data_IF_475627597172
#
_entry.id   IF_475627597172
#
_cell.length_a   1.000
_cell.length_b   1.000
_cell.length_c   1.000
_cell.angle_alpha   90.00
_cell.angle_beta   90.00
_cell.angle_gamma   90.00
#
_symmetry.space_group_name_H-M   'P 1'
#
loop_
_entity.id
_entity.type
_entity.pdbx_description
1 polymer ?
#
# COMPACT_ATOMS: atom_id res chain seq x y z
N UNK A 1 8.66 21.06 22.88
CA UNK A 1 7.59 20.77 21.76
C UNK A 1 7.42 19.43 22.02
N UNK A 2 6.20 18.85 21.60
CA UNK A 2 5.96 17.78 21.71
C UNK A 2 6.64 16.62 20.24
N UNK A 3 6.93 15.56 21.21
CA UNK A 3 7.88 14.79 20.38
C UNK A 3 6.49 13.48 20.01
N UNK A 4 7.19 12.87 18.93
CA UNK A 4 6.04 11.56 18.60
C UNK A 4 6.52 10.39 19.53
N UNK A 5 5.50 10.04 20.12
CA UNK A 5 4.63 9.59 21.42
C UNK A 5 6.09 7.54 20.93
N UNK A 6 6.20 7.29 19.71
CA UNK A 6 6.94 6.32 19.30
C UNK A 6 7.66 6.41 18.32
N UNK A 7 9.41 6.31 18.58
CA UNK A 7 10.39 6.56 17.75
C UNK A 7 10.93 5.47 17.48
N UNK A 8 10.32 4.11 17.25
CA UNK A 8 11.15 2.66 16.59
C UNK A 8 11.03 3.04 15.13
N UNK A 9 10.17 2.97 14.52
CA UNK A 9 10.02 2.91 13.47
C UNK A 9 11.56 4.56 12.97
N UNK A 10 11.17 5.64 13.46
CA UNK A 10 12.18 6.88 13.05
C UNK A 10 13.64 6.38 12.94
N UNK A 11 13.94 5.85 14.04
CA UNK A 11 15.41 5.54 14.08
C UNK A 11 15.74 4.24 13.17
N UNK A 12 14.76 3.63 13.11
CA UNK A 12 14.71 2.12 11.99
C UNK A 12 14.83 3.07 10.54
N UNK A 13 14.29 4.04 9.76
CA UNK A 13 14.67 4.07 8.62
C UNK A 13 14.73 5.43 8.67
N UNK A 14 15.03 5.94 9.33
CA UNK A 14 15.47 7.73 9.08
C UNK A 14 14.87 8.90 8.52
N UNK A 15 13.05 8.52 8.87
CA UNK A 15 12.50 9.76 8.30
C UNK A 15 12.31 10.95 9.57
N UNK A 16 11.97 12.00 9.58
CA UNK A 16 11.56 13.02 10.17
C UNK A 16 10.48 12.89 10.84
N UNK A 17 9.34 12.25 10.30
CA UNK A 17 7.89 12.04 10.85
C UNK A 17 7.33 10.56 10.73
N UNK A 18 6.80 9.85 11.77
CA UNK A 18 6.13 7.94 11.20
C UNK A 18 5.22 8.10 10.04
N UNK A 19 5.46 8.63 9.27
CA UNK A 19 4.38 9.00 8.04
C UNK A 19 5.26 8.24 6.97
N UNK A 20 4.97 7.01 5.90
CA UNK A 20 5.19 6.43 4.98
C UNK A 20 4.30 6.39 3.91
N UNK A 21 4.68 7.32 2.71
CA UNK A 21 4.58 7.51 1.34
C UNK A 21 4.13 6.21 0.66
N UNK A 22 3.10 5.63 0.81
CA UNK A 22 2.33 4.53 0.07
C UNK A 22 2.98 4.01 -1.27
N UNK A 23 3.64 2.97 -1.53
CA UNK A 23 3.79 2.55 -3.07
C UNK A 23 2.60 2.55 -3.81
N UNK A 24 2.33 2.91 -4.76
CA UNK A 24 1.46 2.89 -5.64
C UNK A 24 1.84 2.93 -6.78
N UNK A 25 1.75 1.83 -8.04
CA UNK A 25 2.18 1.09 -9.23
C UNK A 25 1.00 1.81 -9.76
N UNK A 26 1.84 2.20 -11.16
CA UNK A 26 1.44 3.57 -12.46
C UNK A 26 0.99 4.82 -11.91
N UNK A 27 0.86 5.10 -10.39
CA UNK A 27 0.23 6.19 -9.69
C UNK A 27 1.36 7.16 -9.02
N UNK A 28 2.42 6.36 -8.18
CA UNK A 28 3.70 6.83 -7.54
C UNK A 28 5.12 6.96 -8.43
N UNK A 29 5.83 7.65 -8.58
CA UNK A 29 6.96 7.76 -9.30
C UNK A 29 7.94 8.65 -8.31
N UNK A 30 9.04 9.22 -8.82
CA UNK A 30 10.16 9.69 -8.14
C UNK A 30 9.43 11.25 -7.67
N UNK A 31 8.93 11.43 -8.08
CA UNK A 31 8.57 13.04 -8.13
C UNK A 31 7.51 12.68 -6.94
N UNK A 32 6.66 12.08 -6.75
CA UNK A 32 5.75 11.86 -5.59
C UNK A 32 6.64 11.69 -4.16
N UNK A 33 7.86 10.39 -4.38
CA UNK A 33 8.52 9.99 -3.50
C UNK A 33 9.05 11.14 -2.80
N UNK A 34 10.14 12.12 -3.94
CA UNK A 34 10.69 13.21 -4.09
C UNK A 34 10.47 14.58 -2.78
N UNK A 35 8.34 14.49 -2.97
CA UNK A 35 8.03 15.40 -2.15
C UNK A 35 7.97 15.14 -1.25
N UNK A 36 7.17 13.43 -0.91
CA UNK A 36 7.07 13.35 0.33
C UNK A 36 8.02 13.72 1.33
N UNK A 37 8.93 12.83 0.90
CA UNK A 37 10.76 12.84 1.44
C UNK A 37 11.06 14.53 2.05
N UNK A 38 10.86 15.23 1.11
CA UNK A 38 10.79 16.85 1.17
C UNK A 38 9.90 17.60 2.18
N UNK A 39 8.87 16.51 2.45
CA UNK A 39 7.52 16.58 3.63
C UNK A 39 7.83 16.19 5.01
N UNK A 40 9.07 15.48 5.34
CA UNK A 40 9.47 14.55 6.35
C UNK A 40 9.00 13.12 6.50
N UNK A 41 8.40 12.90 5.12
CA UNK A 41 7.95 11.21 5.26
C UNK A 41 9.33 10.27 4.66
N UNK A 42 8.86 9.08 5.07
CA UNK A 42 9.76 7.66 3.99
C UNK A 42 9.03 8.11 2.82
N UNK A 43 9.72 8.69 1.65
CA UNK A 43 9.36 8.31 0.37
C UNK A 43 9.38 6.78 -0.47
N UNK A 44 8.43 6.13 -1.18
CA UNK A 44 8.48 5.11 -1.81
C UNK A 44 8.41 5.00 -3.40
N UNK A 45 9.53 4.48 -3.63
CA UNK A 45 8.69 3.73 -4.95
C UNK A 45 8.18 2.26 -5.67
N UNK A 46 7.26 2.64 -6.39
CA UNK A 46 6.62 0.99 -6.57
C UNK A 46 7.20 0.34 -7.48
N UNK A 47 8.27 -0.51 -7.14
CA UNK A 47 8.89 -1.21 -7.90
C UNK A 47 8.14 -2.55 -8.68
N UNK A 48 7.75 -2.92 -8.61
CA UNK A 48 7.17 -4.36 -9.34
C UNK A 48 6.51 -4.48 -10.22
N UNK A 49 6.68 -3.34 -10.89
CA UNK A 49 5.96 -2.73 -12.04
C UNK A 49 7.11 -2.19 -12.98
N UNK A 50 8.21 -2.24 -12.93
CA UNK A 50 9.08 -1.18 -13.40
C UNK A 50 10.49 -2.40 -13.96
N UNK A 51 11.37 -2.28 -14.68
CA UNK A 51 12.35 -3.06 -15.14
C UNK A 51 13.46 -2.65 -13.49
N UNK A 52 15.00 -3.63 -13.65
CA UNK A 52 15.64 -3.51 -12.77
C UNK A 52 16.35 -2.43 -13.49
N UNK A 53 16.14 -1.79 -14.37
CA UNK A 53 17.28 -0.92 -15.07
C UNK A 53 16.68 0.45 -14.73
N UNK A 54 15.04 0.62 -14.79
CA UNK A 54 14.69 1.96 -14.53
C UNK A 54 14.19 2.29 -12.86
N UNK A 55 14.65 0.66 -11.73
CA UNK A 55 14.70 0.51 -10.62
C UNK A 55 16.15 1.87 -10.22
N UNK A 56 16.82 1.28 -10.94
CA UNK A 56 18.20 2.44 -10.85
C UNK A 56 18.16 3.77 -11.33
N UNK A 57 17.66 4.30 -12.19
CA UNK A 57 17.49 4.85 -12.94
C UNK A 57 15.96 6.00 -11.75
N UNK A 58 15.73 5.82 -11.41
CA UNK A 58 14.61 6.30 -10.36
C UNK A 58 15.08 6.51 -9.11
N UNK A 59 15.54 5.57 -8.84
CA UNK A 59 16.67 5.78 -7.85
C UNK A 59 17.48 7.02 -7.50
N UNK A 60 18.22 7.05 -8.31
CA UNK A 60 19.68 7.48 -9.10
C UNK A 60 18.94 9.24 -8.88
N UNK A 61 18.10 9.20 -9.63
CA UNK A 61 17.31 10.76 -9.64
C UNK A 61 16.44 11.30 -8.34
N UNK A 62 16.17 9.95 -7.53
CA UNK A 62 15.77 10.12 -6.00
C UNK A 62 16.88 10.80 -5.39
N UNK A 63 17.72 10.28 -5.54
CA UNK A 63 18.97 11.08 -4.40
C UNK A 63 19.61 11.74 -5.02
N UNK A 64 19.58 12.11 -6.27
CA UNK A 64 19.88 13.57 -6.97
C UNK A 64 19.31 14.98 -6.38
N UNK A 65 17.82 14.48 -5.91
CA UNK A 65 16.89 15.62 -5.48
C UNK A 65 16.77 15.94 -4.31
N UNK A 66 16.74 14.48 -3.20
CA UNK A 66 16.96 14.86 -2.08
C UNK A 66 17.59 13.99 -0.88
N UNK A 67 17.91 13.92 -0.29
CA UNK A 67 19.43 13.50 0.79
C UNK A 67 18.65 12.87 1.82
N UNK A 68 17.54 12.09 1.34
CA UNK A 68 16.69 11.43 2.34
C UNK A 68 16.38 9.81 2.24
N UNK A 69 16.01 8.73 3.15
CA UNK A 69 16.04 7.42 2.90
C UNK A 69 15.03 7.29 2.01
N UNK A 70 14.91 6.21 1.29
CA UNK A 70 14.24 5.55 0.41
C UNK A 70 13.22 4.33 0.40
N UNK A 71 12.02 4.12 0.15
CA UNK A 71 11.78 2.69 0.37
C UNK A 71 11.59 2.01 -1.21
N UNK A 72 11.87 1.08 -1.27
CA UNK A 72 11.69 0.00 -2.65
C UNK A 72 10.49 -1.17 -2.58
N UNK A 73 9.56 -0.66 -2.90
CA UNK A 73 8.53 -1.72 -2.98
C UNK A 73 8.12 -3.01 -4.24
N UNK A 74 8.42 -4.01 -3.77
CA UNK A 74 8.25 -5.14 -4.74
C UNK A 74 7.42 -6.01 -4.37
N UNK A 75 6.08 -7.23 -5.34
CA UNK A 75 5.68 -7.90 -4.84
C UNK A 75 5.66 -9.26 -4.63
N UNK A 76 5.35 -10.24 -3.94
CA UNK A 76 5.98 -11.39 -3.82
C UNK A 76 4.89 -12.61 -3.77
N UNK A 77 4.66 -12.92 -4.81
CA UNK A 77 3.47 -13.99 -5.21
C UNK A 77 3.64 -15.17 -6.13
N UNK A 78 3.59 -16.55 -5.90
CA UNK A 78 3.19 -17.29 -6.94
C UNK A 78 2.78 -17.01 -7.88
N UNK A 79 3.36 -17.60 -8.94
CA UNK A 79 2.92 -17.30 -10.47
C UNK A 79 1.81 -18.44 -10.79
N UNK A 80 0.30 -17.68 -10.73
CA UNK A 80 -0.89 -19.64 -11.13
C UNK A 80 0.03 -19.85 -11.92
N UNK A 81 -0.53 -21.12 -12.22
CA UNK A 81 -0.80 -22.03 -13.53
C UNK A 81 -1.79 -21.40 -14.60
N UNK A 82 -0.92 -21.37 -15.76
CA UNK A 82 -1.77 -21.04 -16.72
C UNK A 82 -3.22 -21.71 -16.88
N UNK A 83 -4.18 -20.87 -17.05
CA UNK A 83 -5.46 -21.02 -17.01
C UNK A 83 -6.09 -20.38 -18.29
N UNK A 84 -7.15 -21.67 -18.26
CA UNK A 84 -8.26 -21.12 -19.86
C UNK A 84 -9.33 -20.06 -19.50
N UNK A 85 -8.61 -18.78 -19.99
CA UNK A 85 -9.22 -17.47 -19.96
C UNK A 85 -10.46 -17.11 -20.83
N UNK A 86 -10.83 -18.37 -21.29
CA UNK A 86 -11.65 -17.87 -22.36
C UNK A 86 -13.24 -17.39 -22.08
N UNK A 87 -13.50 -17.67 -20.73
CA UNK A 87 -14.54 -17.17 -20.37
C UNK A 87 -14.59 -15.58 -20.30
N UNK A 88 -13.72 -15.27 -19.50
CA UNK A 88 -13.17 -13.96 -19.16
C UNK A 88 -13.02 -13.47 -20.48
N UNK A 89 -12.03 -13.43 -21.40
CA UNK A 89 -12.40 -12.82 -22.51
C UNK A 89 -13.82 -12.70 -23.43
N UNK A 90 -14.77 -13.66 -22.88
CA UNK A 90 -16.49 -13.28 -23.42
C UNK A 90 -17.14 -12.85 -23.09
N UNK A 91 -16.27 -12.03 -21.17
CA UNK A 91 -17.15 -11.10 -20.81
C UNK A 91 -16.23 -9.99 -21.28
N UNK A 92 -15.43 -9.54 -21.49
CA UNK A 92 -14.87 -8.23 -21.78
C UNK A 92 -14.85 -8.05 -23.17
N UNK A 93 -15.43 -9.01 -24.25
CA UNK A 93 -15.40 -8.79 -25.62
C UNK A 93 -16.63 -7.78 -26.33
N UNK A 94 -17.67 -7.30 -25.36
CA UNK A 94 -18.14 -6.26 -25.66
C UNK A 94 -17.49 -4.72 -25.04
N UNK A 95 -16.81 -4.86 -24.69
CA UNK A 95 -15.36 -3.77 -24.26
C UNK A 95 -14.77 -3.64 -25.47
N UNK A 96 -13.86 -4.76 -25.62
CA UNK A 96 -13.04 -4.88 -26.80
C UNK A 96 -13.46 -3.80 -28.16
N UNK A 97 -14.69 -4.65 -28.15
CA UNK A 97 -16.00 -4.08 -29.59
C UNK A 97 -16.19 -2.86 -29.63
N UNK A 98 -16.55 -2.09 -28.18
CA UNK A 98 -16.97 -0.53 -27.81
C UNK A 98 -15.84 0.11 -28.26
N UNK A 99 -14.08 -0.22 -28.12
CA UNK A 99 -12.97 1.07 -28.16
C UNK A 99 -12.22 0.39 -29.25
N UNK A 100 -12.74 -0.21 -29.91
CA UNK A 100 -12.10 -0.65 -31.44
C UNK A 100 -11.00 -1.32 -30.91
N UNK A 101 -10.75 -2.29 -30.17
CA UNK A 101 -9.73 -3.29 -29.72
C UNK A 101 -9.65 -4.39 -30.99
N UNK A 102 -8.76 -4.70 -31.77
CA UNK A 102 -8.92 -6.00 -32.40
C UNK A 102 -8.81 -7.22 -30.80
N UNK A 103 -8.84 -8.54 -31.29
CA UNK A 103 -8.88 -9.41 -30.31
C UNK A 103 -7.53 -9.21 -29.22
N UNK A 104 -7.52 -9.24 -28.75
CA UNK A 104 -5.85 -8.87 -28.02
C UNK A 104 -5.09 -10.15 -27.44
N UNK A 105 -4.07 -9.98 -27.71
CA UNK A 105 -2.68 -10.38 -27.69
C UNK A 105 -2.77 -10.27 -25.66
N UNK A 106 -2.57 -11.33 -25.59
CA UNK A 106 -1.68 -11.17 -23.69
C UNK A 106 -1.07 -10.12 -23.70
N UNK A 107 -1.24 -9.02 -22.76
CA UNK A 107 -0.20 -7.99 -22.62
C UNK A 107 1.13 -8.62 -21.44
N UNK A 108 2.20 -8.12 -21.41
CA UNK A 108 3.52 -9.10 -20.66
C UNK A 108 2.70 -8.96 -18.75
N UNK A 109 2.72 -10.26 -18.44
CA UNK A 109 2.45 -10.62 -17.35
C UNK A 109 3.67 -9.71 -16.09
N UNK A 110 3.19 -9.14 -15.11
CA UNK A 110 3.95 -9.05 -14.15
C UNK A 110 4.14 -10.51 -13.37
N UNK A 111 5.59 -9.93 -12.95
CA UNK A 111 6.44 -10.88 -12.61
C UNK A 111 6.83 -10.60 -10.93
N UNK A 112 6.88 -11.25 -9.84
CA UNK A 112 7.51 -11.65 -8.46
C UNK A 112 8.38 -11.21 -8.53
N UNK A 113 9.08 -10.41 -7.28
CA UNK A 113 10.34 -10.27 -7.06
C UNK A 113 11.29 -11.63 -7.08
N UNK A 114 12.47 -11.56 -8.27
CA UNK A 114 13.33 -12.77 -8.01
C UNK A 114 14.86 -12.30 -8.33
N UNK A 115 15.64 -12.77 -8.52
CA UNK A 115 17.11 -12.65 -8.79
C UNK A 115 18.09 -11.41 -9.26
N UNK A 116 16.98 -10.86 -10.14
CA UNK A 116 17.55 -9.69 -11.12
C UNK A 116 17.14 -8.57 -10.28
N UNK A 117 15.55 -8.23 -9.47
CA UNK A 117 15.55 -6.96 -8.71
C UNK A 117 16.35 -7.24 -7.38
N UNK A 118 17.11 -8.35 -7.04
CA UNK A 118 17.89 -8.84 -5.91
C UNK A 118 19.08 -7.99 -6.09
N UNK A 119 19.57 -8.69 -7.22
CA UNK A 119 21.09 -7.80 -7.76
C UNK A 119 20.89 -6.44 -7.73
N UNK A 120 19.78 -6.05 -8.09
CA UNK A 120 19.42 -4.42 -7.52
C UNK A 120 19.63 -3.69 -6.68
N UNK A 121 19.12 -4.54 -5.86
CA UNK A 121 19.26 -3.83 -4.02
C UNK A 121 20.21 -3.92 -3.91
N UNK A 122 20.94 -5.37 -3.86
CA UNK A 122 22.35 -5.53 -3.15
C UNK A 122 23.48 -4.15 -4.27
N UNK A 123 23.35 -3.92 -5.17
CA UNK A 123 23.70 -2.88 -5.97
C UNK A 123 23.85 -1.73 -5.15
N UNK A 124 22.29 -1.08 -5.36
CA UNK A 124 21.60 0.36 -5.02
C UNK A 124 21.88 0.25 -3.65
N UNK A 125 21.72 -0.76 -2.67
CA UNK A 125 21.89 -0.79 -1.07
C UNK A 125 20.61 0.52 -0.80
N UNK A 126 19.28 0.10 -1.02
CA UNK A 126 18.42 0.98 -0.38
C UNK A 126 18.39 1.15 1.31
N UNK A 127 17.77 2.05 1.73
CA UNK A 127 17.67 2.12 3.04
C UNK A 127 16.54 1.20 3.56
N UNK A 128 15.47 1.13 2.92
CA UNK A 128 14.53 0.19 3.07
C UNK A 128 13.57 -0.41 2.15
N UNK A 129 13.31 -1.87 1.70
CA UNK A 129 12.59 -2.99 1.24
C UNK A 129 11.38 -3.26 1.90
N UNK A 130 10.57 -3.02 0.90
CA UNK A 130 9.54 -3.47 1.08
C UNK A 130 8.48 -4.29 0.48
N UNK A 131 7.70 -5.51 1.02
CA UNK A 131 6.99 -6.94 0.49
C UNK A 131 5.93 -6.90 0.55
N UNK A 132 4.98 -7.12 -0.94
CA UNK A 132 3.50 -6.98 -0.67
C UNK A 132 3.17 -8.56 -1.13
N UNK A 133 2.04 -8.96 -0.61
CA UNK A 133 1.99 -10.36 -0.56
C UNK A 133 2.85 -11.84 -0.07
N UNK A 134 3.08 -11.18 0.87
CA UNK A 134 4.30 -12.65 1.36
C UNK A 134 5.77 -12.03 1.17
N UNK A 135 6.67 -12.36 1.24
CA UNK A 135 7.82 -12.32 1.27
C UNK A 135 8.90 -13.48 0.27
N UNK A 136 9.73 -13.42 -0.24
CA UNK A 136 10.21 -13.59 -1.13
C UNK A 136 11.25 -15.20 -0.86
N UNK A 137 11.50 -16.03 -1.30
CA UNK A 137 11.70 -17.37 -1.43
C UNK A 137 13.32 -16.87 -0.44
N UNK A 138 13.31 -17.46 0.70
CA UNK A 138 14.30 -17.62 1.85
C UNK A 138 15.73 -16.88 1.40
N UNK A 139 16.44 -18.09 0.32
CA UNK A 139 17.73 -17.35 -0.21
C UNK A 139 17.78 -15.80 -0.65
N UNK A 140 16.73 -15.48 -1.40
CA UNK A 140 16.51 -13.71 -1.57
C UNK A 140 16.44 -13.29 -0.61
N UNK A 141 15.15 -13.25 0.24
CA UNK A 141 15.39 -12.32 1.63
C UNK A 141 16.70 -12.41 2.48
N UNK A 142 17.43 -13.24 2.25
CA UNK A 142 18.56 -13.24 3.40
C UNK A 142 20.02 -12.36 2.22
N UNK A 143 19.75 -12.54 0.91
CA UNK A 143 20.72 -11.82 0.12
C UNK A 143 20.36 -10.08 0.01
N UNK A 144 18.89 -10.02 0.83
CA UNK A 144 18.63 -8.78 0.75
C UNK A 144 18.70 -7.89 2.06
N UNK A 145 18.44 -8.99 3.18
CA UNK A 145 19.03 -8.92 4.70
C UNK A 145 20.69 -8.63 4.86
N UNK A 146 21.37 -9.36 4.05
CA UNK A 146 22.79 -9.13 4.08
C UNK A 146 23.03 -7.46 3.31
N UNK A 147 22.47 -6.70 2.58
CA UNK A 147 22.65 -5.39 2.36
C UNK A 147 22.56 -4.24 3.27
N UNK A 148 22.03 -5.01 4.51
CA UNK A 148 21.31 -4.00 5.96
C UNK A 148 20.32 -2.76 5.78
N UNK A 149 19.63 -3.55 4.25
CA UNK A 149 18.08 -2.46 4.22
C UNK A 149 17.30 -3.02 5.06
N UNK A 150 16.55 -2.40 5.97
CA UNK A 150 15.13 -2.56 6.78
C UNK A 150 14.08 -3.12 5.89
N UNK A 151 13.60 -4.37 6.41
CA UNK A 151 13.09 -5.15 5.61
C UNK A 151 11.25 -5.06 6.21
N UNK A 152 10.51 -4.34 5.59
CA UNK A 152 9.25 -4.32 6.02
C UNK A 152 8.06 -5.53 5.13
N UNK A 153 7.28 -6.08 5.97
CA UNK A 153 6.51 -6.78 5.18
C UNK A 153 4.73 -6.21 5.69
N UNK A 154 4.11 -6.76 5.13
CA UNK A 154 2.56 -6.20 4.75
C UNK A 154 1.77 -7.49 5.30
N UNK A 155 0.53 -7.65 6.31
CA UNK A 155 -0.49 -8.23 6.74
C UNK A 155 -1.50 -7.57 6.68
N UNK A 156 -2.48 -8.22 6.40
CA UNK A 156 -3.81 -8.59 6.26
C UNK A 156 -4.51 -8.82 7.19
N UNK A 157 -3.91 -9.92 8.10
CA UNK A 157 -4.61 -11.06 9.27
C UNK A 157 -3.79 -10.90 10.43
N UNK A 158 -4.05 -11.33 11.90
CA UNK A 158 -3.04 -11.39 12.36
C UNK A 158 -2.41 -12.99 12.23
N UNK A 159 -2.33 -13.52 11.58
CA UNK A 159 -1.46 -15.04 11.54
C UNK A 159 -0.51 -14.65 10.38
N UNK A 160 -0.92 -13.94 9.31
CA UNK A 160 0.03 -13.16 8.39
C UNK A 160 1.12 -12.19 8.79
N UNK A 161 0.91 -11.77 10.04
CA UNK A 161 1.42 -10.31 11.04
C UNK A 161 2.46 -11.25 11.97
N UNK A 162 2.11 -12.20 12.13
CA UNK A 162 2.57 -13.68 13.35
C UNK A 162 3.97 -14.22 12.53
N UNK A 163 3.60 -14.81 10.86
CA UNK A 163 4.38 -15.54 9.91
C UNK A 163 5.76 -14.37 9.36
N UNK A 164 5.04 -12.92 9.35
CA UNK A 164 6.11 -11.95 8.66
C UNK A 164 7.10 -11.73 9.88
N UNK A 165 6.54 -11.75 11.20
CA UNK A 165 7.47 -11.38 12.58
C UNK A 165 8.75 -12.93 13.13
N UNK A 166 7.78 -14.42 12.77
CA UNK A 166 8.62 -15.31 12.47
C UNK A 166 9.68 -15.36 11.82
N UNK A 167 9.63 -14.70 10.34
CA UNK A 167 10.38 -14.44 9.31
C UNK A 167 11.64 -13.22 9.41
N UNK A 168 11.44 -12.95 10.80
CA UNK A 168 12.64 -11.66 11.29
C UNK A 168 12.54 -10.62 10.15
N UNK A 169 11.39 -10.16 9.99
CA UNK A 169 11.17 -8.94 9.22
C UNK A 169 11.26 -7.47 10.26
N UNK A 170 11.69 -6.61 9.71
CA UNK A 170 12.15 -5.29 10.59
C UNK A 170 10.66 -4.47 11.44
N UNK A 171 10.09 -4.60 10.93
CA UNK A 171 8.56 -3.84 10.91
C UNK A 171 7.30 -4.71 9.81
N UNK A 172 6.14 -4.64 10.22
CA UNK A 172 4.91 -5.23 9.83
C UNK A 172 4.05 -3.49 9.32
N UNK A 173 3.45 -3.56 8.18
CA UNK A 173 2.40 -3.28 7.92
C UNK A 173 1.12 -3.39 7.83
N UNK A 174 0.07 -3.33 8.79
CA UNK A 174 -1.06 -3.79 9.14
C UNK A 174 -1.96 -2.93 7.78
N UNK A 175 -2.91 -3.88 7.02
CA UNK A 175 -3.41 -3.40 6.35
C UNK A 175 -4.61 -3.73 6.48
N UNK A 176 -5.80 -2.38 6.76
CA UNK A 176 -6.72 -2.63 7.22
C UNK A 176 -7.99 -2.78 5.81
N UNK A 177 -8.86 -3.50 5.87
CA UNK A 177 -10.12 -3.27 4.82
C UNK A 177 -10.37 -2.03 4.38
N UNK A 178 -10.04 -0.74 5.07
CA UNK A 178 -10.24 0.41 4.15
C UNK A 178 -9.30 0.72 3.13
N UNK A 179 -8.20 0.01 3.03
CA UNK A 179 -7.15 0.48 2.27
C UNK A 179 -7.27 0.27 1.02
N UNK A 180 -6.97 1.16 0.12
CA UNK A 180 -6.72 1.40 -1.43
C UNK A 180 -5.65 0.74 -2.23
N UNK A 181 -6.38 -0.50 -3.50
CA UNK A 181 -5.50 -0.88 -4.19
C UNK A 181 -5.96 -2.45 -3.37
N UNK A 182 -4.46 -3.38 -3.79
CA UNK A 182 -4.67 -4.79 -3.46
C UNK A 182 -4.63 -5.09 -2.40
N UNK A 183 -5.61 -6.19 -1.43
CA UNK A 183 -5.30 -6.52 -0.43
C UNK A 183 -3.98 -7.35 -0.31
N UNK A 184 -3.02 -7.29 0.12
CA UNK A 184 -1.82 -8.15 0.10
C UNK A 184 -2.32 -9.12 1.04
N UNK A 185 -2.90 -10.05 1.11
CA UNK A 185 -3.26 -11.08 1.63
C UNK A 185 -2.30 -11.92 0.87
N UNK A 186 -1.53 -12.93 1.51
CA UNK A 186 -0.49 -14.14 1.21
C UNK A 186 -0.93 -15.51 1.61
N UNK A 187 -1.13 -15.15 3.00
CA UNK A 187 -1.84 -16.95 3.87
C UNK A 187 -3.17 -17.58 2.94
N UNK A 188 -3.65 -18.44 3.12
CA UNK A 188 -4.32 -19.21 3.01
C UNK A 188 -5.49 -18.82 4.01
N UNK A 189 -6.72 -18.91 3.64
CA UNK A 189 -8.35 -18.40 4.40
C UNK A 189 -9.38 -17.78 3.68
N UNK A 190 -10.32 -17.73 4.06
CA UNK A 190 -12.06 -17.29 3.43
C UNK A 190 -11.15 -15.34 3.38
N UNK A 191 -11.40 -15.04 1.96
CA UNK A 191 -11.30 -13.65 1.29
C UNK A 191 -12.22 -12.74 2.20
N UNK A 192 -13.32 -13.40 2.65
CA UNK A 192 -14.25 -12.63 3.24
C UNK A 192 -14.34 -12.00 4.95
N UNK A 193 -12.91 -12.72 5.14
CA UNK A 193 -12.04 -12.95 6.59
C UNK A 193 -11.66 -11.14 6.57
N UNK A 194 -11.73 -10.15 6.73
CA UNK A 194 -11.00 -9.16 6.78
C UNK A 194 -11.29 -8.12 7.87
N UNK A 195 -10.50 -7.38 7.98
CA UNK A 195 -11.04 -6.45 9.72
C UNK A 195 -10.61 -5.19 9.01
N UNK A 196 -11.40 -4.48 9.32
CA UNK A 196 -11.02 -2.40 9.45
C UNK A 196 -9.91 -2.53 10.51
N UNK A 197 -8.83 -1.48 10.11
CA UNK A 197 -7.77 -1.43 11.00
C UNK A 197 -7.91 -0.82 12.26
N UNK A 198 -9.21 -0.62 12.62
CA UNK A 198 -9.17 -0.34 14.16
C UNK A 198 -9.29 -1.56 15.00
N UNK A 199 -10.17 -2.47 14.05
CA UNK A 199 -10.24 -4.06 14.78
C UNK A 199 -8.14 -5.05 14.31
N UNK A 200 -7.96 -4.40 13.54
CA UNK A 200 -6.73 -5.24 13.03
C UNK A 200 -5.26 -4.57 14.16
N UNK A 201 -5.53 -3.30 13.84
CA UNK A 201 -4.19 -2.96 14.59
C UNK A 201 -4.08 -3.43 15.56
N UNK A 202 -5.14 -3.43 17.20
CA UNK A 202 -4.37 -3.46 18.06
C UNK A 202 -4.30 -5.35 18.50
N UNK A 203 -4.44 -6.06 17.79
CA UNK A 203 -4.96 -7.44 17.64
C UNK A 203 -3.21 -8.02 16.99
N UNK A 204 -2.66 -7.38 15.80
CA UNK A 204 -1.25 -7.42 15.29
C UNK A 204 -0.70 -6.87 16.05
N UNK A 205 -0.79 -5.66 16.88
CA UNK A 205 -0.09 -5.15 17.96
C UNK A 205 0.77 -6.19 18.70
N UNK A 206 -0.54 -6.72 19.38
CA UNK A 206 -0.34 -7.94 20.28
C UNK A 206 0.17 -9.22 19.77
N UNK A 207 0.61 -9.57 19.09
CA UNK A 207 0.95 -10.92 18.34
C UNK A 207 2.55 -10.82 17.90
N UNK A 208 2.81 -9.15 17.72
CA UNK A 208 4.23 -9.74 17.25
C UNK A 208 5.15 -8.80 17.70
N UNK A 209 6.79 -9.16 17.65
CA UNK A 209 7.50 -7.60 18.76
C UNK A 209 8.20 -7.26 18.07
N UNK A 210 7.73 -6.83 16.82
CA UNK A 210 8.84 -5.73 16.23
C UNK A 210 7.70 -4.16 15.51
N UNK A 211 7.84 -3.38 15.11
CA UNK A 211 6.81 -2.38 15.25
C UNK A 211 5.95 -2.38 14.18
N UNK A 212 5.28 -1.70 14.17
CA UNK A 212 3.88 -1.78 13.45
C UNK A 212 3.01 -0.60 12.44
N UNK A 213 3.40 -0.77 11.60
CA UNK A 213 2.30 0.27 10.57
C UNK A 213 1.32 0.37 10.19
N UNK A 214 0.32 1.35 10.57
CA UNK A 214 -0.90 1.48 10.10
C UNK A 214 -1.05 1.92 8.69
N UNK A 215 -2.29 0.73 8.38
CA UNK A 215 -2.39 1.27 6.55
C UNK A 215 -4.28 1.20 5.98
N UNK A 216 -4.51 2.15 5.78
CA UNK A 216 -5.53 1.98 5.22
C UNK A 216 -6.76 2.89 6.13
N UNK A 217 -7.67 3.83 5.67
CA UNK A 217 -8.47 5.20 6.19
C UNK A 217 -7.54 5.86 6.47
N UNK A 218 -6.66 6.26 5.99
CA UNK A 218 -6.01 7.66 6.88
C UNK A 218 -5.72 8.36 6.22
N UNK A 219 -6.53 9.80 6.22
CA UNK A 219 -5.89 10.95 5.61
C UNK A 219 -5.91 12.49 6.25
N UNK A 220 -5.92 12.07 7.18
CA UNK A 220 -5.45 13.78 7.69
C UNK A 220 -4.97 13.51 9.25
N UNK A 221 -4.81 14.44 10.17
CA UNK A 221 -3.55 13.90 10.97
C UNK A 221 -4.65 13.41 12.39
N UNK A 222 -5.97 13.79 11.99
CA UNK A 222 -6.83 12.97 13.25
C UNK A 222 -6.34 11.47 13.47
N UNK A 223 -6.32 10.70 11.72
CA UNK A 223 -6.45 9.32 11.51
C UNK A 223 -5.58 8.89 11.57
N UNK A 224 -3.74 10.03 11.93
CA UNK A 224 -2.90 9.43 12.15
C UNK A 224 -2.15 9.64 13.78
N UNK A 225 -3.00 10.30 14.52
CA UNK A 225 -3.20 9.95 15.96
C UNK A 225 -3.99 9.07 16.30
N UNK A 226 -4.88 9.05 15.61
CA UNK A 226 -5.76 7.75 16.23
C UNK A 226 -4.94 6.42 15.64
N UNK A 227 -4.23 6.22 14.87
CA UNK A 227 -3.50 5.18 14.75
C UNK A 227 -2.43 4.77 15.92
N UNK A 228 -1.78 6.21 16.07
CA UNK A 228 -0.46 5.83 17.06
C UNK A 228 -1.24 5.88 18.57
N UNK A 229 -1.90 6.44 18.62
CA UNK A 229 -2.70 5.71 20.27
C UNK A 229 -3.19 4.73 20.19
N UNK A 230 -3.74 3.64 19.22
CA UNK A 230 -4.00 2.27 18.69
C UNK A 230 -2.57 1.67 19.20
N UNK A 231 -1.54 1.99 19.15
CA UNK A 231 0.01 1.39 19.36
C UNK A 231 0.48 1.46 18.23
N UNK A 232 0.28 1.93 16.61
CA UNK A 232 1.31 1.88 15.96
C UNK A 232 2.08 2.80 16.30
N UNK A 233 2.95 2.33 15.30
CA UNK A 233 4.97 3.63 15.88
C UNK A 233 4.89 4.28 14.12
N UNK A 234 4.08 3.89 13.60
CA UNK A 234 3.79 4.98 11.88
C UNK A 234 2.79 4.92 11.31
N UNK A 235 2.49 5.33 10.44
CA UNK A 235 1.59 5.36 9.62
C UNK A 235 1.71 4.90 7.83
N UNK A 236 1.12 4.03 7.32
CA UNK A 236 1.41 4.53 5.74
C UNK A 236 -0.10 4.79 5.06
N UNK A 237 0.50 6.53 4.40
CA UNK A 237 -0.55 6.66 3.59
C UNK A 237 -0.71 6.80 1.74
N UNK A 238 -1.44 6.37 1.62
CA UNK A 238 -1.89 6.07 -0.10
C UNK A 238 -2.70 7.02 -0.49
N UNK A 239 -4.12 7.21 -0.75
CA UNK A 239 -5.03 7.98 -1.19
C UNK A 239 -4.84 9.24 -1.19
N UNK A 240 -4.59 9.40 0.32
CA UNK A 240 -4.41 11.25 0.01
C UNK A 240 -3.36 11.94 -0.47
N UNK A 241 -2.56 11.24 -1.37
CA UNK A 241 -1.27 11.60 -1.86
C UNK A 241 -2.35 11.52 -3.45
N UNK A 242 -3.23 11.05 -4.06
CA UNK A 242 -3.36 10.58 -5.11
C UNK A 242 -3.65 12.09 -5.95
N UNK A 243 -4.03 13.09 -5.06
CA UNK A 243 -4.71 13.98 -5.74
C UNK A 243 -3.33 15.00 -5.68
N UNK A 244 -2.40 14.27 -5.44
CA UNK A 244 -1.09 15.88 -5.16
C UNK A 244 -0.81 15.16 -7.03
N UNK A 245 -0.10 17.08 -7.27
CA UNK A 245 0.00 17.33 -8.41
C UNK A 245 1.46 16.30 -9.13
N UNK A 246 2.16 15.77 -8.07
CA UNK A 246 3.19 14.88 -8.09
C UNK A 246 2.92 13.01 -8.53
N UNK A 247 1.84 12.96 -8.29
CA UNK A 247 1.41 11.61 -8.93
C UNK A 247 1.05 11.71 -10.34
N UNK A 248 0.87 10.74 -10.68
CA UNK A 248 0.41 10.52 -12.61
C UNK A 248 -0.88 10.27 -12.65
N UNK A 249 -1.47 10.36 -11.58
CA UNK A 249 -2.90 10.34 -11.99
C UNK A 249 -3.51 11.42 -12.93
N UNK A 250 -4.08 11.48 -14.03
CA UNK A 250 -4.42 12.53 -14.85
C UNK A 250 -5.88 12.67 -14.03
N UNK A 251 -6.04 14.29 -14.41
CA UNK A 251 -6.45 15.59 -12.98
C UNK A 251 -8.08 14.78 -13.83
N UNK A 252 -8.25 14.19 -14.52
CA UNK A 252 -9.86 13.76 -14.92
C UNK A 252 -10.37 12.24 -13.49
N UNK A 253 -9.66 11.55 -13.64
CA UNK A 253 -9.45 10.41 -13.02
C UNK A 253 -8.72 11.09 -11.73
N UNK A 254 -8.62 11.83 -11.20
CA UNK A 254 -8.22 12.76 -9.62
C UNK A 254 -10.07 13.09 -9.01
N UNK A 255 -10.38 13.63 -10.63
CA UNK A 255 -11.74 14.40 -9.96
C UNK A 255 -13.08 13.53 -9.69
N UNK A 256 -12.82 12.02 -10.04
CA UNK A 256 -13.40 10.57 -9.48
C UNK A 256 -13.59 10.28 -8.03
N UNK A 257 -12.13 11.19 -8.17
CA UNK A 257 -12.21 10.40 -6.25
C UNK A 257 -12.68 11.20 -5.12
N UNK A 258 -13.75 10.10 -4.43
CA UNK A 258 -14.94 10.79 -3.51
C UNK A 258 -16.29 11.21 -4.13
N UNK A 259 -16.32 11.16 -5.28
CA UNK A 259 -17.40 11.34 -6.15
C UNK A 259 -18.57 10.00 -5.91
N UNK A 260 -17.54 8.82 -5.68
CA UNK A 260 -18.74 7.19 -5.48
C UNK A 260 -17.72 7.09 -4.65
N UNK A 261 -18.92 5.84 -4.29
CA UNK A 261 -18.11 4.75 -3.04
C UNK A 261 -16.61 4.10 -3.49
N UNK A 262 -16.47 3.24 -2.79
CA UNK A 262 -14.88 2.34 -3.07
C UNK A 262 -15.77 0.90 -2.89
N UNK A 263 -15.26 0.18 -3.38
CA UNK A 263 -15.87 -1.44 -3.59
C UNK A 263 -14.59 -2.02 -3.78
N UNK A 264 -13.82 -3.49 -3.16
CA UNK A 264 -13.87 -4.65 -3.43
C UNK A 264 -13.78 -5.14 -4.66
N UNK A 265 -12.65 -5.81 -5.80
CA UNK A 265 -13.14 -6.05 -6.76
C UNK A 265 -11.93 -7.22 -7.30
N UNK A 266 -12.24 -7.85 -8.38
CA UNK A 266 -11.05 -8.60 -8.56
C UNK A 266 -11.34 -8.71 -10.11
N UNK A 267 -11.92 -7.78 -10.66
CA UNK A 267 -12.13 -8.05 -12.26
C UNK A 267 -11.24 -7.18 -13.05
N UNK A 268 -10.48 -6.32 -12.38
CA UNK A 268 -9.26 -5.55 -12.75
C UNK A 268 -7.71 -6.61 -13.20
N UNK A 269 -7.42 -7.57 -12.01
CA UNK A 269 -6.29 -8.07 -12.11
C UNK A 269 -6.26 -10.17 -12.06
N UNK A 270 -7.82 -10.25 -11.19
CA UNK A 270 -7.51 -11.29 -10.65
C UNK A 270 -7.51 -11.29 -9.23
N UNK A 271 -7.08 -10.31 -8.41
CA UNK A 271 -6.15 -10.05 -7.03
C UNK A 271 -7.70 -8.71 -6.93
N UNK A 272 -7.95 -9.36 -5.37
CA UNK A 272 -9.09 -8.76 -4.48
C UNK A 272 -8.24 -6.81 -4.70
N UNK A 273 -8.91 -6.09 -4.95
CA UNK A 273 -8.27 -4.70 -4.58
C UNK A 273 -9.85 -3.95 -4.60
N UNK A 274 -9.24 -2.75 -3.34
CA UNK A 274 -10.05 -1.77 -3.70
C UNK A 274 -9.97 -0.53 -5.21
N UNK A 275 -11.31 -0.55 -4.85
CA UNK A 275 -11.30 1.02 -6.25
C UNK A 275 -12.45 1.86 -5.75
N UNK A 276 -12.77 2.89 -6.79
CA UNK A 276 -13.46 3.93 -6.99
C UNK A 276 -14.54 3.11 -7.82
N UNK A 277 -15.88 2.76 -7.50
CA UNK A 277 -16.87 2.39 -8.18
C UNK A 277 -16.80 3.10 -9.54
N UNK A 278 -16.44 2.42 -10.50
CA UNK A 278 -16.31 2.63 -12.11
C UNK A 278 -17.56 2.21 -13.08
N UNK A 279 -17.76 2.33 -13.98
CA UNK A 279 -18.45 1.83 -15.00
C UNK A 279 -18.80 0.10 -15.23
N UNK A 280 -17.12 -0.05 -15.33
CA UNK A 280 -16.61 -1.56 -15.25
C UNK A 280 -17.21 -2.27 -14.70
N UNK A 281 -17.21 -2.01 -12.92
CA UNK A 281 -17.94 -2.35 -12.41
C UNK A 281 -19.21 -2.41 -11.97
N UNK A 282 -19.91 -1.56 -13.00
CA UNK A 282 -21.14 -1.53 -12.49
C UNK A 282 -21.99 -2.38 -13.56
N UNK A 283 -21.45 -2.71 -14.45
CA UNK A 283 -21.23 -3.58 -15.46
C UNK A 283 -21.72 -5.04 -15.72
N UNK A 284 -20.10 -5.48 -15.14
CA UNK A 284 -19.81 -6.89 -14.89
C UNK A 284 -20.00 -7.69 -13.45
N UNK A 285 -19.88 -6.22 -12.54
CA UNK A 285 -20.00 -6.64 -10.59
C UNK A 285 -18.38 -6.81 -10.64
N UNK A 286 -18.84 -6.81 -9.22
CA UNK A 286 -17.20 -6.05 -8.74
C UNK A 286 -16.46 -7.73 -7.84
N UNK A 287 -17.25 -8.87 -8.15
CA UNK A 287 -16.50 -9.62 -8.07
C UNK A 287 -16.88 -11.09 -9.32
N UNK A 288 -15.71 -11.63 -9.79
CA UNK A 288 -16.31 -12.58 -10.95
C UNK A 288 -15.30 -13.70 -11.04
N UNK A 289 -15.95 -14.82 -11.05
CA UNK A 289 -15.35 -16.40 -10.48
C UNK A 289 -15.02 -16.28 -11.84
N UNK A 290 -15.22 -15.60 -13.10
CA UNK A 290 -14.34 -16.28 -14.22
C UNK A 290 -13.53 -15.50 -14.68
N UNK A 291 -13.13 -14.75 -14.06
CA UNK A 291 -11.83 -13.67 -14.27
C UNK A 291 -10.51 -14.68 -13.62
N UNK A 292 -9.45 -14.49 -14.10
CA UNK A 292 -8.78 -15.87 -13.82
C UNK A 292 -7.62 -15.21 -12.83
N UNK A 293 -6.89 -15.83 -11.78
CA UNK A 293 -6.12 -15.25 -10.92
C UNK A 293 -5.28 -14.50 -10.77
N UNK A 294 -5.01 -13.74 -10.17
CA UNK A 294 -3.73 -13.06 -10.10
C UNK A 294 -2.88 -13.30 -10.59
N UNK A 295 -1.61 -12.75 -11.48
CA UNK A 295 -2.20 -11.41 -12.49
C UNK A 295 -2.70 -11.76 -13.45
N UNK A 296 -2.95 -12.96 -13.72
CA UNK A 296 -3.15 -13.50 -14.93
C UNK A 296 -4.58 -12.60 -15.91
N UNK A 297 -5.27 -12.42 -14.77
CA UNK A 297 -6.78 -11.46 -15.39
C UNK A 297 -6.18 -9.90 -16.14
N UNK A 298 -5.00 -9.63 -15.51
CA UNK A 298 -4.82 -8.24 -15.46
C UNK A 298 -4.40 -8.19 -17.03
N UNK A 299 -3.54 -9.48 -17.23
CA UNK A 299 -2.59 -9.41 -19.17
C UNK A 299 -4.20 -9.06 -20.23
N UNK A 300 -5.31 -9.46 -19.81
CA UNK A 300 -6.16 -9.57 -20.56
C UNK A 300 -6.95 -8.37 -20.51
N UNK A 301 -7.41 -7.66 -19.58
CA UNK A 301 -7.39 -6.17 -19.21
C UNK A 301 -6.47 -5.04 -19.25
N UNK A 302 -5.43 -4.73 -19.36
CA UNK A 302 -4.69 -4.21 -19.73
C UNK A 302 -4.98 -3.60 -20.99
N UNK A 303 -5.19 -4.00 -22.24
CA UNK A 303 -5.45 -3.28 -23.10
C UNK A 303 -6.76 -2.64 -23.12
N UNK A 304 -7.53 -2.70 -22.69
CA UNK A 304 -8.64 -2.15 -22.88
C UNK A 304 -8.56 -0.99 -21.57
N UNK A 305 -7.66 -0.74 -20.26
CA UNK A 305 -7.52 0.12 -19.64
C UNK A 305 -6.48 1.08 -20.50
N UNK A 306 -5.79 0.73 -21.47
CA UNK A 306 -4.57 1.79 -22.66
C UNK A 306 -5.56 3.11 -23.17
N UNK A 307 -6.67 1.38 -23.81
CA UNK A 307 -8.13 2.47 -24.65
C UNK A 307 -8.81 3.00 -24.10
N UNK A 308 -9.10 3.09 -22.86
CA UNK A 308 -9.86 3.91 -22.21
C UNK A 308 -8.95 4.77 -22.00
N UNK A 309 -7.62 5.42 -21.41
CA UNK A 309 -7.12 6.52 -21.33
C UNK A 309 -6.78 6.80 -22.28
N UNK A 310 -6.55 6.57 -23.27
CA UNK A 310 -6.61 7.55 -24.77
C UNK A 310 -7.68 8.03 -25.32
N UNK A 311 -8.88 7.43 -24.66
CA UNK A 311 -10.17 8.25 -24.96
C UNK A 311 -10.75 9.20 -23.42
N UNK A 312 -9.83 9.36 -22.79
CA UNK A 312 -10.20 9.94 -21.32
C UNK A 312 -11.24 9.38 -21.05
N UNK A 313 -11.63 7.98 -21.13
CA UNK A 313 -12.93 7.55 -20.27
C UNK A 313 -12.76 6.72 -19.08
N UNK A 314 -12.21 7.74 -17.95
CA UNK A 314 -11.78 6.72 -16.62
C UNK A 314 -12.84 5.93 -15.65
N UNK A 315 -13.63 5.53 -16.19
CA UNK A 315 -14.74 4.78 -15.41
C UNK A 315 -14.79 3.49 -15.68
N UNK A 316 -13.99 3.27 -17.08
CA UNK A 316 -13.51 1.92 -16.90
C UNK A 316 -11.96 1.57 -16.55
N UNK A 317 -11.34 2.28 -16.17
CA UNK A 317 -10.02 2.60 -15.59
C UNK A 317 -9.79 1.69 -14.03
N UNK A 318 -8.90 0.82 -13.55
CA UNK A 318 -8.68 0.75 -11.96
C UNK A 318 -8.67 1.73 -11.48
N UNK A 319 -9.73 3.05 -10.99
CA UNK A 319 -9.66 3.62 -9.76
C UNK A 319 -9.04 3.22 -8.70
N UNK A 320 -7.86 2.76 -8.39
CA UNK A 320 -7.50 2.18 -6.76
C UNK A 320 -7.33 3.43 -5.93
N UNK A 321 -8.33 3.00 -5.10
CA UNK A 321 -8.32 4.14 -3.79
C UNK A 321 -9.09 3.52 -2.28
N UNK A 322 -8.74 4.02 -1.53
CA UNK A 322 -9.23 3.51 -0.05
C UNK A 322 -10.66 4.09 0.17
N UNK A 323 -11.18 3.98 1.44
CA UNK A 323 -12.69 3.98 1.74
C UNK A 323 -12.81 5.91 1.88
N UNK A 324 -11.64 6.38 2.33
CA UNK A 324 -11.35 7.50 2.65
C UNK A 324 -11.23 8.85 1.73
N UNK A 325 -11.36 8.59 0.32
CA UNK A 325 -11.22 9.34 -0.84
C UNK A 325 -11.68 10.38 -0.95
N UNK A 326 -12.78 10.59 -0.71
CA UNK A 326 -13.12 11.84 -0.25
C UNK A 326 -12.56 13.03 0.59
N UNK A 327 -11.70 12.37 0.94
CA UNK A 327 -11.16 13.61 2.43
C UNK A 327 -9.68 13.97 1.50
N UNK A 328 -8.91 13.20 0.16
CA UNK A 328 -8.08 13.51 -0.79
C UNK A 328 -8.30 14.79 -1.04
N UNK A 329 -7.21 16.09 -0.96
CA UNK A 329 -7.43 17.17 -1.15
C UNK A 329 -5.93 17.25 -2.44
N UNK A 330 -6.52 18.55 -3.60
CA UNK A 330 -5.38 18.69 -4.54
C UNK A 330 -4.27 19.98 -3.57
N UNK A 331 -3.70 19.11 -3.09
CA UNK A 331 -2.26 19.83 -2.63
C UNK A 331 -0.88 19.38 -2.85
N UNK A 332 0.09 20.14 -2.93
CA UNK A 332 1.42 19.53 -2.82
C UNK A 332 1.69 17.94 -2.14
N UNK A 333 2.32 17.11 -2.26
CA UNK A 333 2.16 15.98 -1.50
C UNK A 333 3.44 16.15 0.14
N UNK A 334 4.06 17.53 -0.27
CA UNK A 334 5.19 18.18 0.86
C UNK A 334 3.93 18.33 2.14
N UNK A 335 2.71 19.77 1.23
CA UNK A 335 1.94 19.81 2.13
C UNK A 335 1.35 18.58 2.89
N UNK A 336 0.99 17.69 2.16
CA UNK A 336 -0.33 16.51 2.32
C UNK A 336 0.37 15.77 3.77
N UNK A 337 2.29 15.76 3.79
CA UNK A 337 3.06 15.39 4.34
C UNK A 337 2.87 15.95 5.53
N UNK A 338 3.32 17.72 5.92
CA UNK A 338 3.56 18.38 6.55
C UNK A 338 2.11 18.16 7.59
N UNK A 339 0.99 18.66 7.06
CA UNK A 339 -0.50 18.67 7.59
C UNK A 339 -1.10 17.38 8.35
N UNK A 340 -0.53 16.13 7.63
CA UNK A 340 -0.31 15.00 8.67
C UNK A 340 -0.02 15.30 10.19
N UNK A 341 0.75 15.44 10.27
CA UNK A 341 1.94 15.42 10.91
C UNK A 341 2.38 16.80 11.97
N UNK A 342 1.45 17.78 11.36
CA UNK A 342 1.56 18.81 12.54
C UNK A 342 0.26 18.77 13.05
N UNK A 343 -0.92 18.18 12.21
CA UNK A 343 -2.39 18.37 12.77
C UNK A 343 -2.27 16.69 14.31
N UNK A 344 -1.48 15.30 13.34
CA UNK A 344 -1.63 14.90 14.41
C UNK A 344 -0.50 14.73 15.50
N UNK A 345 0.55 15.64 15.74
CA UNK A 345 1.60 16.03 16.53
C UNK A 345 0.45 17.53 17.90
N UNK A 346 -0.46 17.96 17.21
CA UNK A 346 -1.08 18.85 18.05
C UNK A 346 -2.56 18.54 18.74
N UNK A 347 -3.10 17.28 18.32
CA UNK A 347 -3.72 16.19 18.95
C UNK A 347 -3.21 15.95 19.87
N UNK A 348 -2.31 14.78 19.53
CA UNK A 348 -1.38 14.33 20.60
C UNK A 348 -0.54 15.07 22.13
N UNK A 349 -0.60 16.35 21.65
CA UNK A 349 0.29 17.49 22.26
C UNK A 349 -0.91 17.88 23.39
N UNK A 350 -2.08 17.79 22.54
CA UNK A 350 -3.41 18.22 23.36
C UNK A 350 -3.64 17.45 24.29
N UNK A 351 -3.49 16.51 24.24
CA UNK A 351 -4.30 15.02 25.25
C UNK A 351 -3.17 15.08 26.19
N UNK A 352 -1.82 15.11 26.34
CA UNK A 352 -0.34 15.05 27.08
C UNK A 352 -1.02 16.28 28.30
N UNK A 353 -1.26 17.13 27.54
CA UNK A 353 -1.66 18.48 28.39
C UNK A 353 -2.56 18.07 29.27
N UNK A 354 -3.97 17.58 28.76
CA UNK A 354 -5.26 17.30 29.58
C UNK A 354 -4.54 16.16 30.78
N UNK A 355 -3.71 15.06 30.14
CA UNK A 355 -3.11 14.25 31.02
C UNK A 355 -2.53 14.65 32.14
N UNK A 356 -1.54 15.87 32.21
CA UNK A 356 -1.04 16.18 33.22
C UNK A 356 -1.99 17.22 33.97
N UNK A 357 -3.02 17.76 33.79
CA UNK A 357 -3.57 18.83 34.52
C UNK A 357 -5.03 17.56 35.29
N UNK A 358 -5.08 16.46 34.94
CA UNK A 358 -5.62 15.57 35.42
C UNK A 358 -5.05 14.54 36.41
N UNK A 359 -4.02 15.16 36.83
CA UNK A 359 -2.91 14.67 37.38
C UNK A 359 -3.23 13.96 38.81
N UNK A 360 -3.86 12.99 39.02
CA UNK A 360 -3.28 11.54 39.80
C UNK A 360 -4.58 10.16 39.83
N UNK A 361 -4.63 9.73 39.12
CA UNK A 361 -5.64 8.36 38.76
C UNK A 361 -4.35 7.09 38.35
N UNK A 362 -3.94 6.42 39.27
CA UNK A 362 -2.99 5.40 38.85
C UNK A 362 -3.89 4.18 37.80
N UNK A 363 -3.49 4.19 36.23
CA UNK A 363 -4.15 3.48 35.49
C UNK A 363 -3.87 2.42 35.98
N UNK A 364 -4.70 0.86 36.91
CA UNK A 364 -4.33 -0.61 36.62
C UNK A 364 -3.81 -0.93 35.71
N UNK A 365 -2.68 -1.85 35.45
CA UNK A 365 -2.01 -2.65 33.92
C UNK A 365 -3.26 -3.47 34.15
N UNK A 366 -3.50 -3.42 32.68
CA UNK A 366 -4.97 -4.74 32.24
C UNK A 366 -3.88 -5.38 31.39
N UNK A 367 -2.73 -6.44 31.45
CA UNK A 367 -2.26 -7.54 30.73
C UNK A 367 -3.34 -8.62 30.71
N UNK A 368 -4.26 -8.54 29.82
CA UNK A 368 -4.82 -9.65 29.65
C UNK A 368 -4.48 -10.56 28.86
N UNK A 369 -3.62 -11.71 28.92
CA UNK A 369 -3.34 -12.84 28.04
C UNK A 369 -4.73 -13.41 27.28
N UNK A 370 -4.49 -13.31 26.20
CA UNK A 370 -5.65 -13.73 25.25
C UNK A 370 -5.25 -15.41 25.04
N UNK A 371 -6.42 -16.11 25.00
CA UNK A 371 -6.09 -17.57 24.71
C UNK A 371 -5.35 -18.01 23.96
N UNK A 372 -4.27 -18.48 23.34
CA UNK A 372 -3.91 -19.24 21.98
C UNK A 372 -4.70 -19.98 21.74
N UNK A 373 -5.36 -19.95 20.43
CA UNK A 373 -6.23 -21.50 19.49
C UNK A 373 -4.47 -22.03 18.96
N UNK A 374 -4.93 -23.27 19.32
CA UNK A 374 -3.66 -24.17 18.96
C UNK A 374 -4.25 -24.04 17.14
N UNK A 375 -3.75 -24.60 16.48
CA UNK A 375 -3.71 -24.92 15.02
C UNK A 375 -4.59 -25.48 14.50
#
# INVERSE_FOLDING_TARGET
MVGWPDRRILDLVGSEHPIIQAPMANVGGVDLAVAAAKGGALGSLPCGMITPEQVREQVDEFRARVGAPINLNFFCFEMPAAVDDGKWRKILRPYYVRFGIPEPQAAALRMPFDEFYCAVIEEIRPEVVSFHFGLPAEPLLEQVRATGAVILGCATTVAEAFFLDQCGVDAIIAQGYEAGGHTGRFLDGDPREVLGLFALLPQVISAVSVPVIAAGGIADGRAVAAALTLGASAVQVGTAYLRCPESFLPDGHKDMLGKKPTIVTNIYSGGLARAVRGRLIDEIGPIRGEAPPYPLAGAVTLPLFRAAIEREDYEFLPSLAGQNAALAEYRSAVDVTRNLAEEALAILGADALKADRDGDRSRPGVHRQLPVVDP
#
